data_IF_363822388377
#
_entry.id   IF_363822388377
#
_cell.length_a   1.000
_cell.length_b   1.000
_cell.length_c   1.000
_cell.angle_alpha   90.00
_cell.angle_beta   90.00
_cell.angle_gamma   90.00
#
_symmetry.space_group_name_H-M   'P 1'
#
loop_
_entity.id
_entity.type
_entity.pdbx_description
1 polymer ?
#
# COMPACT_ATOMS: atom_id res chain seq x y z
N UNK A 1 51.66 -37.88 15.50
CA UNK A 1 50.35 -37.05 15.76
C UNK A 1 50.03 -35.98 16.00
N UNK A 2 49.97 -34.88 15.48
CA UNK A 2 49.75 -33.58 15.43
C UNK A 2 48.33 -33.53 15.00
N UNK A 3 47.31 -33.12 16.44
CA UNK A 3 45.70 -32.68 15.78
C UNK A 3 45.84 -31.01 15.88
N UNK A 4 45.24 -30.76 14.35
CA UNK A 4 45.47 -29.32 14.04
C UNK A 4 43.90 -28.51 14.64
N UNK A 5 43.91 -27.84 15.61
CA UNK A 5 42.85 -26.98 16.32
C UNK A 5 42.48 -25.90 15.39
N UNK A 6 41.22 -26.25 14.49
CA UNK A 6 40.68 -25.10 13.81
C UNK A 6 40.10 -24.12 14.30
N UNK A 7 40.73 -22.72 13.95
CA UNK A 7 40.74 -21.65 14.85
C UNK A 7 38.99 -21.04 14.03
N UNK A 8 37.91 -21.06 14.91
CA UNK A 8 36.71 -20.66 14.38
C UNK A 8 37.01 -19.65 14.87
N UNK A 9 36.95 -18.47 13.56
CA UNK A 9 36.85 -16.92 13.71
C UNK A 9 35.14 -16.54 14.19
N UNK A 10 35.13 -15.67 15.18
CA UNK A 10 33.61 -15.10 15.60
C UNK A 10 32.94 -14.57 14.49
N UNK A 11 31.60 -14.80 14.62
CA UNK A 11 31.04 -14.15 13.81
C UNK A 11 31.23 -12.51 14.02
N UNK A 12 31.34 -12.17 12.90
CA UNK A 12 31.59 -10.35 12.70
C UNK A 12 30.11 -9.61 12.62
N UNK A 13 30.32 -8.72 13.79
CA UNK A 13 29.06 -7.72 14.25
C UNK A 13 28.30 -7.38 13.03
N UNK A 14 27.31 -6.99 13.47
CA UNK A 14 26.62 -6.10 11.93
C UNK A 14 26.63 -4.90 12.14
N UNK A 15 27.25 -4.16 10.73
CA UNK A 15 27.22 -3.11 11.00
C UNK A 15 26.06 -1.99 11.41
N UNK A 16 27.02 -0.82 12.41
CA UNK A 16 26.00 -0.07 12.77
C UNK A 16 25.07 0.93 11.84
N UNK A 17 23.51 0.91 12.09
CA UNK A 17 23.21 1.59 11.08
C UNK A 17 23.69 3.33 10.89
N UNK A 18 23.83 3.14 9.65
CA UNK A 18 24.39 4.19 9.01
C UNK A 18 24.03 5.61 9.01
N UNK A 19 24.89 6.65 10.11
CA UNK A 19 24.18 7.96 10.42
C UNK A 19 23.94 8.22 8.95
N UNK A 20 23.08 9.35 9.03
CA UNK A 20 22.19 10.19 7.38
C UNK A 20 23.22 10.44 7.15
N UNK A 21 23.77 10.13 5.60
CA UNK A 21 24.24 11.46 5.45
C UNK A 21 23.53 12.35 4.41
N UNK A 22 23.72 13.40 4.87
CA UNK A 22 22.83 14.65 4.45
C UNK A 22 23.93 14.86 3.27
N UNK A 23 23.03 14.20 1.94
CA UNK A 23 23.45 14.81 0.53
C UNK A 23 22.97 15.71 0.42
N UNK A 24 23.53 17.42 -0.32
CA UNK A 24 22.51 18.29 -0.66
C UNK A 24 21.72 18.14 -1.89
N UNK A 25 20.42 18.38 -2.39
CA UNK A 25 19.75 18.30 -2.59
C UNK A 25 20.54 18.70 -4.54
N UNK A 26 20.24 16.94 -5.03
CA UNK A 26 20.92 17.17 -6.38
C UNK A 26 19.71 17.88 -7.27
N UNK A 27 20.33 19.33 -7.89
CA UNK A 27 19.75 19.85 -9.04
C UNK A 27 18.81 18.73 -9.83
N UNK A 28 17.28 18.46 -9.41
CA UNK A 28 16.75 17.48 -10.30
C UNK A 28 16.19 18.59 -11.11
N UNK A 29 15.96 17.98 -12.65
CA UNK A 29 15.61 18.69 -13.60
C UNK A 29 14.74 19.54 -13.40
N UNK A 30 14.23 21.21 -14.12
CA UNK A 30 13.52 21.52 -13.81
C UNK A 30 12.31 21.32 -14.69
N UNK A 31 11.30 20.56 -13.54
CA UNK A 31 10.06 20.10 -14.50
C UNK A 31 9.51 21.91 -14.75
N UNK A 32 9.12 22.22 -16.08
CA UNK A 32 8.64 23.60 -16.08
C UNK A 32 7.61 24.29 -14.99
N UNK A 33 8.29 24.56 -14.24
CA UNK A 33 7.36 25.42 -12.73
C UNK A 33 6.08 25.63 -13.06
N UNK A 34 5.67 26.01 -14.74
CA UNK A 34 4.72 27.07 -15.08
C UNK A 34 3.11 25.69 -15.41
N UNK A 35 4.08 24.39 -15.27
CA UNK A 35 2.91 23.84 -16.54
C UNK A 35 1.75 23.38 -15.10
N UNK A 36 0.57 22.97 -15.78
CA UNK A 36 -0.43 23.18 -14.79
C UNK A 36 -0.55 21.68 -13.58
N UNK A 37 0.09 20.51 -14.43
CA UNK A 37 0.81 19.49 -13.55
C UNK A 37 2.03 20.07 -12.68
N UNK A 38 3.02 20.87 -12.67
CA UNK A 38 3.49 21.64 -11.45
C UNK A 38 2.89 22.18 -10.50
N UNK A 39 2.14 23.41 -11.16
CA UNK A 39 1.29 23.50 -9.95
C UNK A 39 0.48 22.68 -8.96
N UNK A 40 -0.37 21.53 -9.35
CA UNK A 40 -1.10 20.59 -9.12
C UNK A 40 -0.08 19.68 -7.83
N UNK A 41 1.28 19.66 -8.51
CA UNK A 41 2.54 18.74 -7.69
C UNK A 41 2.70 19.50 -6.92
N UNK A 42 3.20 20.82 -6.62
CA UNK A 42 3.52 21.50 -5.39
C UNK A 42 2.08 21.87 -4.21
N UNK A 43 0.81 22.24 -4.93
CA UNK A 43 -0.23 22.21 -3.58
C UNK A 43 -0.38 21.42 -3.05
N UNK A 44 0.02 20.13 -3.49
CA UNK A 44 -0.31 19.06 -2.49
C UNK A 44 0.41 18.63 -1.89
N UNK A 45 2.15 18.54 -2.29
CA UNK A 45 3.06 18.02 -1.24
C UNK A 45 3.48 19.20 -0.49
N UNK A 46 3.20 20.15 -0.15
CA UNK A 46 3.16 20.85 0.95
C UNK A 46 2.24 19.75 2.28
N UNK A 47 1.44 19.42 2.21
CA UNK A 47 0.86 18.48 3.51
C UNK A 47 0.73 17.22 3.28
N UNK A 48 1.67 16.45 2.60
CA UNK A 48 2.46 15.04 2.91
C UNK A 48 3.54 14.91 2.93
N UNK A 49 4.27 14.52 3.87
CA UNK A 49 5.33 14.55 4.12
C UNK A 49 6.10 13.11 4.10
N UNK A 50 5.19 12.16 4.52
CA UNK A 50 5.46 10.90 4.57
C UNK A 50 4.23 10.30 4.14
N UNK A 51 4.88 8.91 3.48
CA UNK A 51 4.01 8.13 2.64
C UNK A 51 4.64 6.28 3.39
N UNK A 52 3.58 6.04 3.71
CA UNK A 52 3.87 3.98 3.80
C UNK A 52 2.87 3.35 2.53
N UNK A 53 3.30 2.33 2.08
CA UNK A 53 2.77 1.29 1.23
C UNK A 53 2.55 0.19 1.52
N UNK A 54 1.35 -0.19 2.02
CA UNK A 54 0.92 -0.91 2.70
C UNK A 54 0.81 -2.28 1.66
N UNK A 55 1.80 -2.55 1.21
CA UNK A 55 1.76 -3.89 0.05
C UNK A 55 3.10 -4.02 -0.10
N UNK A 56 3.85 -5.11 -0.77
CA UNK A 56 4.88 -5.92 -1.16
C UNK A 56 5.38 -5.45 -2.75
N UNK A 57 6.74 -6.17 -2.83
CA UNK A 57 7.14 -6.38 -4.44
C UNK A 57 7.53 -4.99 -4.67
N UNK A 58 6.60 -5.25 -6.46
CA UNK A 58 7.16 -4.46 -7.26
C UNK A 58 6.08 -3.39 -7.21
N UNK A 59 4.98 -3.48 -6.48
CA UNK A 59 3.51 -2.55 -6.41
C UNK A 59 4.55 -1.58 -5.68
N UNK A 60 5.06 -2.04 -4.07
CA UNK A 60 5.54 -1.05 -3.19
C UNK A 60 6.75 -0.20 -4.02
N UNK A 61 7.71 -0.88 -4.72
CA UNK A 61 8.91 -0.16 -4.84
C UNK A 61 8.75 1.14 -6.74
N UNK A 62 6.98 0.70 -6.96
CA UNK A 62 6.52 2.11 -7.51
C UNK A 62 5.77 3.22 -6.88
N UNK A 63 5.20 2.63 -5.83
CA UNK A 63 4.67 3.22 -5.08
C UNK A 63 5.87 4.13 -4.35
N UNK A 64 6.90 3.85 -3.39
CA UNK A 64 7.97 4.72 -3.40
C UNK A 64 8.56 5.37 -4.75
N UNK A 65 8.95 5.11 -5.32
CA UNK A 65 9.55 5.77 -6.67
C UNK A 65 8.63 7.38 -6.59
N UNK A 66 6.87 6.97 -6.73
CA UNK A 66 6.16 8.41 -7.40
C UNK A 66 6.39 9.28 -5.62
N UNK A 67 6.54 8.60 -4.47
CA UNK A 67 6.81 9.19 -2.81
C UNK A 67 8.10 10.15 -3.20
N UNK A 68 8.85 9.81 -3.81
CA UNK A 68 10.27 10.42 -3.79
C UNK A 68 10.55 11.18 -5.42
N UNK A 69 9.73 10.90 -5.95
CA UNK A 69 9.57 11.66 -6.82
C UNK A 69 9.19 13.04 -6.73
N UNK A 70 8.33 13.36 -5.47
CA UNK A 70 7.24 14.00 -4.78
C UNK A 70 7.90 14.69 -3.71
N UNK A 71 8.62 14.08 -3.33
CA UNK A 71 9.66 14.90 -1.66
C UNK A 71 8.83 14.02 -0.77
N UNK A 72 8.25 12.97 -0.67
CA UNK A 72 7.94 12.43 0.14
C UNK A 72 9.09 11.34 1.40
N UNK A 73 9.05 11.18 2.10
CA UNK A 73 9.79 10.25 2.70
C UNK A 73 8.89 9.26 2.53
N UNK A 74 9.59 7.88 2.38
CA UNK A 74 9.02 6.43 2.22
C UNK A 74 8.88 5.47 3.55
N UNK A 75 8.16 4.78 3.40
CA UNK A 75 7.98 3.45 4.05
C UNK A 75 7.53 2.29 3.93
N UNK A 76 8.08 0.97 3.92
CA UNK A 76 8.12 -0.09 3.72
C UNK A 76 7.44 -0.87 5.02
N UNK A 77 6.50 -1.73 4.48
CA UNK A 77 6.37 -2.87 5.78
C UNK A 77 6.60 -4.06 5.09
N UNK A 78 7.08 -5.17 5.95
CA UNK A 78 7.45 -6.46 5.23
C UNK A 78 6.81 -7.35 6.61
N UNK A 79 6.50 -8.31 5.65
CA UNK A 79 6.17 -9.65 7.07
C UNK A 79 7.81 -10.56 7.05
N UNK A 80 7.80 -11.22 8.51
CA UNK A 80 9.32 -12.43 8.25
C UNK A 80 10.12 -12.70 7.31
N UNK A 81 8.76 -13.37 6.35
CA UNK A 81 9.26 -14.09 5.22
C UNK A 81 10.13 -13.18 4.36
N UNK A 82 9.78 -12.02 4.40
CA UNK A 82 9.93 -10.75 3.12
C UNK A 82 11.05 -10.22 3.80
N UNK A 83 11.67 -10.26 4.73
CA UNK A 83 13.06 -9.64 5.67
C UNK A 83 13.96 -9.47 4.60
N UNK A 84 14.34 -10.22 3.37
CA UNK A 84 15.18 -9.95 2.46
C UNK A 84 14.49 -9.44 0.88
N UNK A 85 13.51 -9.29 1.05
CA UNK A 85 12.80 -9.21 0.20
C UNK A 85 13.26 -7.47 -0.45
N UNK A 86 13.23 -7.60 -1.98
CA UNK A 86 13.66 -6.24 -2.41
C UNK A 86 13.49 -4.51 -2.18
N UNK A 87 12.30 -4.44 -2.03
CA UNK A 87 10.96 -3.70 -1.77
C UNK A 87 11.24 -2.66 -0.23
N UNK A 88 12.05 -3.44 0.49
CA UNK A 88 12.44 -2.97 1.98
C UNK A 88 13.59 -2.33 1.84
N UNK A 89 14.05 -2.42 0.91
CA UNK A 89 15.47 -1.61 0.40
C UNK A 89 15.52 -0.80 -0.45
N UNK A 90 14.41 -0.78 -1.19
CA UNK A 90 13.91 0.92 -1.62
C UNK A 90 13.39 1.86 -1.61
N UNK A 91 12.86 1.84 -0.26
CA UNK A 91 12.41 2.58 0.94
C UNK A 91 13.24 3.81 1.55
N UNK A 92 12.89 4.58 2.19
CA UNK A 92 13.44 5.41 4.00
C UNK A 92 13.61 4.61 4.68
N UNK A 93 12.66 3.95 5.38
CA UNK A 93 12.50 3.34 6.18
C UNK A 93 11.21 1.97 5.83
N UNK A 94 11.78 0.89 7.06
CA UNK A 94 11.06 -0.30 6.64
C UNK A 94 11.07 -0.74 8.01
N UNK A 95 9.78 -1.43 8.43
CA UNK A 95 9.01 -2.53 9.58
C UNK A 95 9.05 -3.48 9.84
N UNK A 96 8.94 -4.32 9.91
CA UNK A 96 8.29 -5.82 10.40
C UNK A 96 6.55 -5.55 10.72
N UNK A 97 6.15 -5.78 10.21
CA UNK A 97 4.22 -5.96 10.87
C UNK A 97 4.00 -7.44 10.94
N UNK A 98 3.02 -7.17 11.67
CA UNK A 98 2.59 -8.58 12.66
C UNK A 98 3.42 -9.87 12.51
N UNK A 99 4.36 -9.50 13.45
CA UNK A 99 5.22 -10.87 13.27
C UNK A 99 4.59 -11.96 14.02
N UNK A 100 5.09 -13.20 13.53
CA UNK A 100 4.04 -14.88 13.82
C UNK A 100 3.33 -14.49 13.11
N UNK A 101 2.88 -14.16 11.88
CA UNK A 101 1.52 -14.39 11.20
C UNK A 101 2.16 -14.78 9.64
N UNK A 102 1.29 -15.76 8.83
CA UNK A 102 1.39 -16.25 7.54
C UNK A 102 2.13 -14.91 7.21
N UNK A 103 2.87 -14.90 6.01
CA UNK A 103 3.36 -14.06 5.14
C UNK A 103 2.55 -13.29 4.68
N UNK A 104 1.06 -13.66 4.15
CA UNK A 104 -0.02 -12.92 3.60
C UNK A 104 -0.59 -12.01 4.60
N UNK A 105 -1.05 -12.92 5.12
CA UNK A 105 -1.56 -12.51 6.76
C UNK A 105 -0.57 -11.22 7.70
N UNK A 106 0.01 -11.30 7.53
CA UNK A 106 0.66 -9.99 7.57
C UNK A 106 0.60 -9.39 7.07
N UNK A 107 0.30 -8.74 6.01
CA UNK A 107 0.06 -7.89 5.04
C UNK A 107 -1.22 -7.62 5.03
N UNK A 108 -2.18 -8.29 5.88
CA UNK A 108 -3.86 -8.37 5.67
C UNK A 108 -4.44 -7.81 7.03
N UNK A 109 -3.24 -8.21 8.00
CA UNK A 109 -3.55 -7.58 9.98
C UNK A 109 -3.72 -6.12 9.53
N UNK A 110 -4.69 -5.21 9.16
CA UNK A 110 -4.12 -4.22 9.44
C UNK A 110 -4.26 -2.74 10.26
N UNK A 111 -4.62 -3.55 12.12
CA UNK A 111 -4.52 -2.48 12.64
C UNK A 111 -2.70 -2.25 13.21
N UNK A 112 -2.02 -3.67 13.17
CA UNK A 112 -0.37 -3.69 13.21
C UNK A 112 0.43 -2.90 11.95
N UNK A 113 -0.45 -2.58 10.40
CA UNK A 113 -0.13 -1.62 9.56
C UNK A 113 0.07 -0.58 10.42
N UNK A 114 -1.31 0.09 11.13
CA UNK A 114 -2.15 1.31 11.25
C UNK A 114 -1.43 1.90 12.54
N UNK A 115 -0.60 0.82 13.50
CA UNK A 115 -0.01 1.19 14.71
C UNK A 115 1.37 1.71 14.24
N UNK A 116 2.31 0.64 12.86
CA UNK A 116 3.21 1.20 12.88
C UNK A 116 3.47 2.63 12.54
N UNK A 117 1.90 2.81 11.51
CA UNK A 117 2.27 4.04 10.49
C UNK A 117 1.96 5.35 11.68
N UNK A 118 1.16 5.16 12.77
CA UNK A 118 1.22 6.46 13.77
C UNK A 118 2.66 6.47 14.63
N UNK A 119 3.05 5.21 14.68
CA UNK A 119 4.17 5.41 15.90
C UNK A 119 5.71 6.16 15.23
N UNK A 120 5.15 5.83 13.51
CA UNK A 120 6.55 6.43 12.56
C UNK A 120 6.12 8.04 11.92
N UNK A 121 4.68 8.44 12.16
CA UNK A 121 4.33 10.13 11.88
C UNK A 121 3.97 9.40 10.50
N UNK A 122 3.76 8.45 10.12
CA UNK A 122 3.23 8.11 8.52
C UNK A 122 1.61 9.23 8.42
N UNK A 123 1.88 9.89 7.42
CA UNK A 123 0.44 10.92 7.16
C UNK A 123 -0.08 10.24 6.02
N UNK A 124 -0.07 9.30 5.13
CA UNK A 124 -0.87 8.64 4.18
C UNK A 124 -0.25 7.24 3.80
N UNK A 125 -1.44 6.49 3.89
CA UNK A 125 -1.14 5.10 3.43
C UNK A 125 -1.33 4.72 1.86
N UNK A 126 -0.68 3.94 1.00
CA UNK A 126 -1.19 3.43 -0.01
C UNK A 126 -1.19 2.47 -0.01
N UNK A 127 -2.60 1.52 -0.44
CA UNK A 127 -3.07 0.27 -0.09
C UNK A 127 -2.09 -0.66 -1.60
N UNK A 128 -1.55 0.09 -2.83
CA UNK A 128 -1.50 -0.89 -3.40
C UNK A 128 -2.62 -1.13 -4.73
N UNK A 129 -2.34 -2.52 -5.28
CA UNK A 129 -3.55 -3.39 -5.69
C UNK A 129 -3.30 -4.42 -4.95
N UNK A 130 -5.11 -5.14 -4.94
CA UNK A 130 -5.06 -6.23 -4.13
C UNK A 130 -4.94 -6.11 -2.52
N UNK A 131 -4.53 -7.59 -1.77
CA UNK A 131 -4.46 -7.07 0.01
C UNK A 131 -5.58 -6.51 0.45
N UNK A 132 -4.97 -4.61 0.71
CA UNK A 132 -5.97 -4.23 1.55
C UNK A 132 -6.72 -3.25 0.70
N UNK A 133 -6.43 -3.09 -0.54
CA UNK A 133 -7.11 -1.78 -1.71
C UNK A 133 -8.43 -1.74 -1.95
N UNK A 134 -9.16 -2.87 -1.28
CA UNK A 134 -10.44 -2.79 -1.22
C UNK A 134 -11.72 -3.36 0.20
N UNK A 135 -10.64 -3.12 0.99
CA UNK A 135 -10.84 -3.32 2.11
C UNK A 135 -11.18 -1.74 3.03
N UNK A 136 -12.98 -2.01 3.15
CA UNK A 136 -13.72 -0.68 3.41
C UNK A 136 -13.14 -0.60 4.73
N UNK A 137 -12.99 -1.34 5.79
CA UNK A 137 -12.87 -1.43 7.09
C UNK A 137 -11.37 -0.92 7.36
N UNK A 138 -10.40 -1.39 6.73
CA UNK A 138 -8.83 -0.78 6.97
C UNK A 138 -9.56 1.04 6.00
N UNK A 139 -9.94 1.40 4.93
CA UNK A 139 -9.91 3.28 4.62
C UNK A 139 -10.75 3.55 5.71
N UNK A 140 -11.83 2.74 6.17
CA UNK A 140 -12.25 3.83 7.46
C UNK A 140 -11.73 4.11 8.67
N UNK A 141 -10.47 3.04 9.23
CA UNK A 141 -9.49 3.10 10.39
C UNK A 141 -8.79 3.95 9.97
N UNK A 142 -8.05 4.27 8.42
CA UNK A 142 -7.12 5.52 8.41
C UNK A 142 -7.87 6.62 8.54
N UNK A 143 -9.06 6.76 8.16
CA UNK A 143 -10.33 7.81 8.45
C UNK A 143 -10.05 8.61 9.77
N UNK A 144 -10.11 7.34 11.24
CA UNK A 144 -10.73 7.62 12.13
C UNK A 144 -9.13 8.00 12.78
N UNK A 145 -8.01 7.24 12.17
CA UNK A 145 -6.89 7.59 12.73
C UNK A 145 -6.08 9.21 12.34
N UNK A 146 -6.90 9.71 11.04
CA UNK A 146 -6.44 11.11 10.69
C UNK A 146 -5.25 10.60 9.44
N UNK A 147 -5.37 9.20 8.86
CA UNK A 147 -4.40 9.29 7.91
C UNK A 147 -5.14 8.93 6.89
N UNK A 148 -4.50 9.33 5.89
CA UNK A 148 -4.93 9.68 4.92
C UNK A 148 -4.93 8.33 4.10
N UNK A 149 -6.35 7.67 3.62
CA UNK A 149 -6.30 6.08 2.46
C UNK A 149 -5.94 7.37 1.32
N UNK A 150 -5.08 6.58 0.33
CA UNK A 150 -4.78 7.38 -0.58
C UNK A 150 -5.56 6.09 -1.66
N UNK A 151 -7.19 6.51 -1.71
CA UNK A 151 -8.09 5.64 -2.68
C UNK A 151 -9.09 5.63 -2.18
N UNK A 152 -10.37 5.29 -2.95
CA UNK A 152 -11.71 5.72 -2.39
C UNK A 152 -12.17 5.99 -1.37
N UNK A 153 -12.94 6.56 -0.77
CA UNK A 153 -13.82 6.64 0.64
C UNK A 153 -14.15 5.32 1.10
N UNK A 154 -14.32 5.08 2.08
CA UNK A 154 -14.64 3.40 3.02
C UNK A 154 -15.82 3.41 2.31
N UNK A 155 -16.95 3.99 2.20
CA UNK A 155 -18.47 3.97 1.74
C UNK A 155 -18.49 3.81 0.48
N UNK A 156 -17.99 3.89 -0.47
CA UNK A 156 -17.18 4.08 -1.93
C UNK A 156 -16.54 2.99 -1.95
N UNK A 157 -16.14 2.25 -1.19
CA UNK A 157 -15.20 0.97 -1.54
C UNK A 157 -16.21 0.16 -0.88
N UNK A 158 -17.50 0.29 -0.03
CA UNK A 158 -18.24 -0.74 0.36
C UNK A 158 -19.17 -0.69 -1.06
N UNK A 159 -19.96 0.25 -1.19
CA UNK A 159 -20.79 0.62 -2.60
C UNK A 159 -20.22 -0.13 -3.93
N UNK A 160 -19.29 -0.42 -4.04
CA UNK A 160 -18.31 -0.85 -5.15
C UNK A 160 -18.42 -1.99 -5.19
N UNK A 161 -17.89 -2.77 -3.77
CA UNK A 161 -17.78 -4.25 -3.68
C UNK A 161 -18.68 -5.10 -3.95
N UNK A 162 -20.45 -4.07 -3.56
CA UNK A 162 -21.11 -5.38 -3.76
C UNK A 162 -21.82 -5.01 -4.98
N UNK A 163 -21.59 -6.20 -6.30
CA UNK A 163 -22.41 -6.25 -7.48
C UNK A 163 -23.42 -6.04 -7.78
N UNK A 164 -24.32 -5.96 -6.51
CA UNK A 164 -25.97 -5.58 -6.90
C UNK A 164 -25.84 -4.01 -6.87
N UNK A 165 -25.21 -3.75 -5.79
CA UNK A 165 -25.31 -2.39 -5.32
C UNK A 165 -24.50 -1.33 -6.57
N UNK A 166 -23.73 -1.82 -7.01
CA UNK A 166 -23.06 -1.37 -8.17
C UNK A 166 -23.29 -1.65 -9.70
N UNK A 167 -23.83 -2.05 -9.56
CA UNK A 167 -25.22 -2.49 -11.28
C UNK A 167 -26.21 -0.95 -10.75
N UNK A 168 -26.67 -1.25 -9.48
CA UNK A 168 -27.83 -0.29 -9.15
C UNK A 168 -27.52 1.35 -9.71
N UNK A 169 -26.31 1.84 -9.16
CA UNK A 169 -25.81 3.17 -8.88
C UNK A 169 -25.21 3.59 -10.24
N UNK A 170 -24.51 2.47 -11.11
CA UNK A 170 -24.23 2.47 -12.38
C UNK A 170 -25.58 2.85 -14.00
N UNK A 171 -26.62 1.89 -13.19
CA UNK A 171 -28.09 2.33 -13.45
C UNK A 171 -28.41 3.26 -13.76
N UNK A 172 -28.12 4.21 -12.74
CA UNK A 172 -28.63 5.08 -11.42
C UNK A 172 -27.63 6.83 -12.38
N UNK A 173 -26.54 6.81 -12.70
CA UNK A 173 -25.96 7.33 -13.41
C UNK A 173 -25.76 7.43 -15.17
N UNK A 174 -26.59 6.56 -15.43
CA UNK A 174 -27.01 6.27 -17.04
C UNK A 174 -25.95 5.34 -17.75
N UNK A 175 -25.22 4.80 -16.75
CA UNK A 175 -24.01 3.54 -17.71
C UNK A 175 -24.23 2.56 -18.55
N UNK A 176 -23.84 2.55 -19.52
CA UNK A 176 -23.88 0.67 -19.79
C UNK A 176 -24.01 0.06 -19.33
N UNK A 177 -24.96 -1.01 -18.84
CA UNK A 177 -24.80 -2.50 -18.34
C UNK A 177 -24.23 -3.76 -19.09
N UNK A 178 -23.78 -4.44 -18.88
CA UNK A 178 -24.05 -5.77 -19.19
C UNK A 178 -25.23 -6.37 -19.06
N UNK A 179 -26.14 -7.07 -20.57
CA UNK A 179 -27.51 -7.68 -19.66
C UNK A 179 -27.08 -8.86 -17.94
N UNK A 180 -27.76 -9.02 -16.82
CA UNK A 180 -28.02 -9.71 -16.20
C UNK A 180 -29.12 -9.66 -14.99
N UNK A 181 -29.05 -10.56 -14.20
CA UNK A 181 -30.21 -10.51 -12.81
C UNK A 181 -30.11 -9.35 -11.93
N UNK A 182 -31.19 -8.66 -11.74
CA UNK A 182 -31.09 -7.26 -11.58
C UNK A 182 -31.03 -7.73 -9.35
N UNK A 183 -31.39 -8.80 -8.89
CA UNK A 183 -30.88 -8.91 -7.91
C UNK A 183 -29.96 -10.71 -8.24
N UNK A 184 -29.42 -10.72 -6.52
CA UNK A 184 -28.73 -12.00 -6.54
C UNK A 184 -29.70 -13.38 -6.84
N UNK A 185 -29.43 -14.27 -8.05
CA UNK A 185 -30.37 -15.58 -7.54
C UNK A 185 -29.21 -16.68 -7.17
N UNK A 186 -30.24 -17.32 -5.89
CA UNK A 186 -29.31 -18.57 -5.93
C UNK A 186 -30.32 -20.11 -6.26
N UNK A 187 -30.93 -19.75 -7.33
CA UNK A 187 -31.70 -20.74 -7.66
C UNK A 187 -31.18 -21.22 -9.13
N UNK A 188 -30.79 -22.15 -9.38
CA UNK A 188 -30.51 -23.32 -10.83
C UNK A 188 -31.51 -22.80 -12.06
N UNK A 189 -32.69 -22.94 -11.40
CA UNK A 189 -33.89 -22.77 -12.62
C UNK A 189 -33.89 -21.24 -13.27
N UNK A 190 -33.84 -20.17 -11.93
CA UNK A 190 -34.03 -18.51 -12.57
C UNK A 190 -32.44 -18.26 -13.44
N UNK A 191 -31.19 -19.10 -13.32
CA UNK A 191 -29.99 -19.31 -13.67
C UNK A 191 -29.96 -19.38 -14.93
N UNK A 192 -31.16 -20.76 -15.43
CA UNK A 192 -31.07 -21.01 -16.90
C UNK A 192 -31.98 -20.59 -17.35
N UNK A 193 -32.77 -20.14 -16.79
CA UNK A 193 -34.18 -19.42 -17.31
C UNK A 193 -33.23 -18.12 -18.05
N UNK A 194 -32.77 -17.16 -17.23
CA UNK A 194 -31.88 -16.18 -17.80
C UNK A 194 -30.79 -16.58 -18.74
N UNK A 195 -30.29 -17.16 -18.53
CA UNK A 195 -29.13 -18.19 -19.73
C UNK A 195 -29.82 -18.31 -21.17
N UNK A 196 -31.01 -18.50 -21.18
CA UNK A 196 -31.36 -19.12 -22.29
C UNK A 196 -32.44 -17.55 -23.11
N UNK A 197 -32.39 -16.59 -22.02
CA UNK A 197 -32.90 -15.36 -22.73
C UNK A 197 -31.99 -14.56 -23.66
#
# INVERSE_FOLDING_TARGET
AAAGRARFSAPRAPPSPRAAISDPPSESADVDAESGLGKILRSNTGKLNKILCANRGEIAVRVFRAGTELGMRTVAIFSEADRLATHRYKADESYCVNPGETPVGAYLGFEGIIETAKANGVQAIHPGYGFLSENAAFARRCEEEGITFIGPRSETITQMGDKVIAKALAKECGLPLVPGTEDSTNSLEEAQAFAEE
#
